data_IF_337464009877
#
_entry.id   IF_337464009877
#
_cell.length_a   1.000
_cell.length_b   1.000
_cell.length_c   1.000
_cell.angle_alpha   90.00
_cell.angle_beta   90.00
_cell.angle_gamma   90.00
#
_symmetry.space_group_name_H-M   'P 1'
#
loop_
_entity.id
_entity.type
_entity.pdbx_description
1 polymer ?
#
# COMPACT_ATOMS: atom_id res chain seq x y z
N UNK A 1 -16.30 -2.73 -10.01
CA UNK A 1 -15.97 -1.06 -9.68
C UNK A 1 -14.87 -1.00 -8.94
N UNK A 2 -14.26 -2.12 -8.51
CA UNK A 2 -12.81 -1.83 -7.60
C UNK A 2 -11.97 -1.90 -8.77
N UNK A 3 -11.74 -2.32 -10.02
CA UNK A 3 -11.27 -1.76 -11.66
C UNK A 3 -11.12 -0.46 -11.48
N UNK A 4 -11.88 -0.05 -11.88
CA UNK A 4 -12.01 1.33 -12.30
C UNK A 4 -11.26 2.44 -10.90
N UNK A 5 -11.63 1.86 -9.79
CA UNK A 5 -11.01 2.57 -8.99
C UNK A 5 -9.41 2.38 -8.62
N UNK A 6 -8.72 1.13 -9.15
CA UNK A 6 -7.82 0.90 -9.67
C UNK A 6 -6.61 2.11 -10.32
N UNK A 7 -7.52 1.71 -11.70
CA UNK A 7 -7.32 2.57 -12.65
C UNK A 7 -7.07 3.99 -12.84
N UNK A 8 -7.97 4.40 -12.00
CA UNK A 8 -8.62 5.87 -11.76
C UNK A 8 -7.28 6.66 -10.51
N UNK A 9 -6.95 5.69 -9.65
CA UNK A 9 -6.15 6.12 -8.39
C UNK A 9 -4.87 5.75 -8.37
N UNK A 10 -4.19 4.35 -9.14
CA UNK A 10 -3.06 3.79 -9.22
C UNK A 10 -2.30 3.73 -10.89
N UNK A 11 -3.11 4.53 -11.42
CA UNK A 11 -2.63 4.46 -12.92
C UNK A 11 -0.93 4.26 -13.19
N UNK A 12 -0.34 5.69 -12.39
CA UNK A 12 1.06 5.97 -12.54
C UNK A 12 1.79 4.71 -12.06
N UNK A 13 1.44 3.98 -10.57
CA UNK A 13 2.36 2.81 -10.33
C UNK A 13 1.63 1.23 -10.90
N UNK A 14 0.75 1.13 -11.64
CA UNK A 14 0.30 0.42 -13.00
C UNK A 14 1.13 0.48 -14.23
N UNK A 15 1.37 1.78 -14.45
CA UNK A 15 2.40 1.71 -15.82
C UNK A 15 3.88 1.90 -15.30
N UNK A 16 4.36 1.30 -14.25
CA UNK A 16 5.54 1.28 -13.99
C UNK A 16 5.84 2.41 -13.39
N UNK A 17 5.56 4.16 -13.32
CA UNK A 17 6.11 5.21 -13.01
C UNK A 17 6.11 5.62 -11.76
N UNK A 18 5.42 4.66 -10.88
CA UNK A 18 5.97 5.38 -9.62
C UNK A 18 5.75 3.80 -8.65
N UNK A 19 6.26 3.89 -7.67
CA UNK A 19 6.34 2.86 -6.57
C UNK A 19 5.29 2.63 -6.27
N UNK A 20 3.78 3.64 -5.47
CA UNK A 20 3.24 2.71 -5.09
C UNK A 20 1.49 3.95 -4.95
N UNK A 21 0.71 3.69 -4.72
CA UNK A 21 -0.17 4.78 -4.38
C UNK A 21 -1.28 4.34 -3.32
N UNK A 22 -2.07 5.35 -2.59
CA UNK A 22 -3.08 4.88 -1.47
C UNK A 22 -4.20 5.83 -1.57
N UNK A 23 -5.46 4.81 -1.42
CA UNK A 23 -6.45 5.62 -1.84
C UNK A 23 -7.68 5.12 -0.91
N UNK A 24 -8.50 5.82 -0.69
CA UNK A 24 -9.97 5.16 -0.01
C UNK A 24 -10.79 4.40 -0.96
N UNK A 25 -11.07 3.30 -0.62
CA UNK A 25 -12.40 2.86 -1.81
C UNK A 25 -13.44 1.79 -0.82
N UNK A 26 -14.68 3.19 -1.26
CA UNK A 26 -16.29 2.43 -0.92
C UNK A 26 -16.50 1.13 -1.33
N UNK A 27 -17.16 0.31 0.10
CA UNK A 27 -17.29 -0.80 -0.28
C UNK A 27 -19.32 -1.40 0.14
N UNK A 28 -19.22 -2.12 -0.21
CA UNK A 28 -20.88 -2.20 0.05
C UNK A 28 -20.98 -3.74 0.57
N UNK A 29 -20.43 -4.82 0.34
CA UNK A 29 -20.69 -5.98 1.00
C UNK A 29 -19.52 -6.47 1.19
N UNK A 30 -19.18 -6.75 2.65
CA UNK A 30 -17.62 -7.24 3.51
C UNK A 30 -17.36 -8.59 2.11
N UNK A 31 -18.11 -9.57 2.27
CA UNK A 31 -18.22 -10.71 1.50
C UNK A 31 -17.35 -10.54 0.00
N UNK A 32 -18.64 -9.32 -0.68
CA UNK A 32 -17.90 -9.56 -2.05
C UNK A 32 -16.52 -8.28 -2.18
N UNK A 33 -16.78 -7.93 -1.26
CA UNK A 33 -15.26 -6.80 -1.04
C UNK A 33 -14.20 -8.07 -1.05
N UNK A 34 -14.06 -8.96 -0.11
CA UNK A 34 -12.93 -9.72 0.23
C UNK A 34 -12.32 -10.53 -1.20
N UNK A 35 -13.45 -10.49 -1.55
CA UNK A 35 -13.45 -11.83 -2.54
C UNK A 35 -12.82 -11.33 -3.75
N UNK A 36 -13.34 -9.90 -4.23
CA UNK A 36 -13.28 -9.28 -5.31
C UNK A 36 -11.26 -8.05 -5.37
N UNK A 37 -11.26 -8.39 -4.24
CA UNK A 37 -9.58 -8.25 -3.36
C UNK A 37 -8.50 -9.05 -3.41
N UNK A 38 -8.95 -10.14 -3.38
CA UNK A 38 -7.99 -11.65 -3.42
C UNK A 38 -8.31 -12.11 -4.87
N UNK A 39 -9.17 -11.49 -5.13
CA UNK A 39 -9.26 -11.89 -7.05
C UNK A 39 -7.45 -10.99 -7.66
N UNK A 40 -7.94 -9.63 -7.53
CA UNK A 40 -7.03 -8.78 -7.86
C UNK A 40 -5.66 -8.94 -7.32
N UNK A 41 -5.40 -9.38 -5.82
CA UNK A 41 -4.61 -9.67 -5.79
C UNK A 41 -3.62 -10.38 -6.62
N UNK A 42 -4.07 -11.90 -6.76
CA UNK A 42 -3.36 -13.02 -7.77
C UNK A 42 -2.84 -12.46 -8.88
N UNK A 43 -4.43 -11.49 -9.93
CA UNK A 43 -3.44 -10.89 -11.20
C UNK A 43 -2.10 -10.02 -10.85
N UNK A 44 -2.56 -8.91 -9.36
CA UNK A 44 -1.38 -8.05 -9.40
C UNK A 44 0.04 -8.82 -9.06
N UNK A 45 0.27 -9.97 -8.26
CA UNK A 45 1.42 -10.78 -8.15
C UNK A 45 1.96 -11.64 -9.36
N UNK A 46 0.84 -11.93 -10.35
CA UNK A 46 1.80 -12.56 -10.94
C UNK A 46 2.56 -11.10 -12.30
N UNK A 47 2.14 -10.08 -11.99
CA UNK A 47 2.58 -8.60 -12.91
C UNK A 47 3.68 -8.05 -11.66
N UNK A 48 3.89 -8.34 -10.53
CA UNK A 48 4.85 -7.89 -9.99
C UNK A 48 4.24 -6.73 -8.87
N UNK A 49 2.94 -6.20 -8.93
CA UNK A 49 2.29 -5.64 -7.70
C UNK A 49 1.80 -6.28 -6.97
N UNK A 50 1.42 -5.49 -5.63
CA UNK A 50 0.69 -6.23 -5.12
C UNK A 50 -0.81 -5.25 -4.41
N UNK A 51 -1.08 -5.34 -3.67
CA UNK A 51 -2.39 -4.90 -3.03
C UNK A 51 -3.06 -5.00 -1.35
N UNK A 52 -2.61 -4.35 -0.70
CA UNK A 52 -2.98 -3.99 0.82
C UNK A 52 -4.16 -3.52 1.46
N UNK A 53 -5.06 -4.01 2.45
CA UNK A 53 -5.88 -3.13 3.27
C UNK A 53 -5.14 -2.73 4.04
N UNK A 54 -5.20 -0.89 4.18
CA UNK A 54 -4.35 -0.63 5.57
C UNK A 54 -4.61 0.19 6.92
N UNK A 55 -6.38 -0.16 6.45
CA UNK A 55 -7.27 0.24 7.47
C UNK A 55 -8.42 0.11 6.89
N UNK A 56 -9.70 -0.26 7.81
CA UNK A 56 -11.08 -0.14 7.03
C UNK A 56 -11.96 1.07 8.47
N UNK A 57 -12.60 1.54 8.03
CA UNK A 57 -13.33 2.84 8.78
C UNK A 57 -14.46 2.67 7.93
N UNK A 58 -15.40 1.65 9.02
CA UNK A 58 -16.70 1.91 8.21
C UNK A 58 -16.94 1.30 6.82
N UNK A 59 -18.04 1.72 5.96
CA UNK A 59 -17.72 0.94 4.60
C UNK A 59 -16.41 1.49 3.59
N UNK A 60 -15.52 1.74 4.42
CA UNK A 60 -14.37 2.16 3.04
C UNK A 60 -13.29 1.79 3.88
N UNK A 61 -12.63 1.19 2.90
CA UNK A 61 -10.90 0.21 2.53
C UNK A 61 -10.11 1.53 2.42
N UNK A 62 -8.72 1.75 3.18
CA UNK A 62 -7.72 2.04 2.58
C UNK A 62 -6.64 1.19 1.83
N UNK A 63 -6.69 1.27 0.83
CA UNK A 63 -5.78 0.21 -0.23
C UNK A 63 -4.28 1.09 -0.33
N UNK A 64 -3.35 0.01 -0.26
CA UNK A 64 -2.08 0.66 -0.83
C UNK A 64 -1.65 -0.39 -2.02
N UNK A 65 -1.43 -0.06 -3.01
CA UNK A 65 -1.47 -0.85 -4.25
C UNK A 65 0.20 -0.26 -4.68
N UNK A 66 1.12 -1.29 -4.62
CA UNK A 66 2.14 -1.09 -5.02
C UNK A 66 3.12 -1.91 -6.07
N UNK A 67 4.08 -1.74 -6.72
CA UNK A 67 5.08 -2.16 -7.28
C UNK A 67 6.38 -3.04 -6.11
N UNK A 68 5.88 -4.29 -6.03
CA UNK A 68 6.94 -5.01 -5.25
C UNK A 68 8.73 -5.13 -5.77
N UNK A 69 8.97 -4.95 -6.38
CA UNK A 69 10.34 -4.63 -6.95
C UNK A 69 10.93 -2.96 -5.91
N UNK A 70 9.90 -1.94 -6.71
CA UNK A 70 10.54 -0.79 -6.53
C UNK A 70 10.18 -0.52 -4.94
N UNK A 71 9.54 -1.20 -4.49
CA UNK A 71 9.44 -0.91 -2.71
C UNK A 71 10.48 -1.83 -1.95
N UNK A 72 10.82 -2.81 -2.53
CA UNK A 72 11.89 -3.69 -2.31
C UNK A 72 13.14 -2.45 -1.80
N UNK A 73 13.65 -2.18 -3.20
CA UNK A 73 14.49 -1.14 -3.60
C UNK A 73 14.71 0.23 -2.54
N UNK A 74 13.60 0.48 -2.34
CA UNK A 74 13.55 1.45 -1.72
C UNK A 74 13.62 1.74 -0.19
N UNK A 75 13.18 0.28 0.48
CA UNK A 75 12.95 0.08 2.07
C UNK A 75 14.52 -0.86 1.89
N UNK A 76 15.37 -1.15 1.05
CA UNK A 76 16.75 -1.21 1.37
C UNK A 76 17.80 -0.42 1.50
N UNK A 77 17.17 0.46 0.69
CA UNK A 77 18.18 1.91 0.78
C UNK A 77 18.78 2.80 2.35
N UNK A 78 20.00 2.64 2.36
CA UNK A 78 20.56 2.85 3.52
C UNK A 78 19.78 4.34 4.30
N UNK A 79 19.72 5.29 3.13
CA UNK A 79 18.77 6.27 3.93
C UNK A 79 17.80 6.55 4.22
N UNK A 80 17.43 5.43 4.07
CA UNK A 80 15.48 4.84 3.61
C UNK A 80 15.31 4.20 5.00
N UNK A 81 16.47 3.33 5.17
CA UNK A 81 16.24 2.71 6.52
C UNK A 81 17.08 3.15 7.84
N UNK A 82 17.47 4.13 7.64
CA UNK A 82 18.25 5.07 8.65
C UNK A 82 16.81 5.99 8.84
N UNK A 83 16.18 6.57 8.23
CA UNK A 83 14.78 7.49 8.36
C UNK A 83 13.74 6.50 9.07
N UNK A 84 13.48 5.47 8.77
CA UNK A 84 12.73 4.55 9.11
C UNK A 84 13.32 4.28 10.40
N UNK A 85 14.52 3.84 11.13
CA UNK A 85 14.96 3.44 12.23
C UNK A 85 14.60 4.29 13.47
N UNK A 86 14.47 5.63 12.68
CA UNK A 86 14.77 6.77 13.90
C UNK A 86 13.13 6.93 14.08
N UNK A 87 11.89 6.20 13.22
CA UNK A 87 10.51 6.03 13.40
C UNK A 87 10.02 4.41 14.15
N UNK A 88 11.09 3.93 14.43
CA UNK A 88 10.69 3.01 14.74
C UNK A 88 10.17 1.54 14.83
N UNK A 89 11.05 1.72 13.01
CA UNK A 89 10.84 0.61 12.18
C UNK A 89 12.10 -0.67 12.65
N UNK A 90 11.69 -2.11 12.43
CA UNK A 90 12.48 -2.76 12.69
C UNK A 90 12.19 -3.91 11.88
N UNK A 91 12.28 -3.68 10.25
CA UNK A 91 12.09 -4.90 9.37
C UNK A 91 13.16 -5.67 8.97
N UNK A 92 12.76 -6.45 8.32
CA UNK A 92 14.19 -7.07 6.96
C UNK A 92 13.26 -7.45 6.31
N UNK A 93 11.70 -7.84 6.00
CA UNK A 93 10.98 -7.59 4.12
C UNK A 93 9.95 -6.22 4.29
N UNK A 94 9.71 -5.53 3.23
CA UNK A 94 8.65 -5.45 2.96
C UNK A 94 7.43 -5.48 3.54
N UNK A 95 6.82 -6.56 3.59
CA UNK A 95 5.50 -7.28 4.47
C UNK A 95 5.79 -6.90 5.86
N UNK A 96 6.75 -6.68 6.68
CA UNK A 96 7.17 -6.15 7.96
C UNK A 96 6.62 -4.90 7.98
N UNK A 97 7.57 -3.95 7.05
CA UNK A 97 7.41 -2.81 6.75
C UNK A 97 6.42 -2.24 6.71
N UNK A 98 5.57 -2.67 6.10
CA UNK A 98 4.14 -2.63 5.63
C UNK A 98 3.27 -2.71 6.79
N UNK A 99 3.59 -3.94 7.72
CA UNK A 99 2.75 -4.44 9.19
C UNK A 99 3.09 -2.89 9.98
N UNK A 100 4.07 -2.61 10.08
CA UNK A 100 4.32 -1.76 10.76
C UNK A 100 3.86 -0.18 10.64
N UNK A 101 3.35 -0.17 9.25
CA UNK A 101 2.90 0.85 8.99
C UNK A 101 1.21 0.99 8.89
N UNK A 102 1.01 -0.06 8.59
CA UNK A 102 -0.37 0.11 8.83
C UNK A 102 -0.57 0.34 10.66
N UNK A 103 -0.23 -0.08 11.77
CA UNK A 103 -0.37 -0.11 12.84
C UNK A 103 -0.17 1.43 13.26
N UNK A 104 0.55 2.84 12.27
CA UNK A 104 0.69 3.76 13.01
C UNK A 104 -0.35 4.54 12.16
N UNK A 105 -1.19 4.05 11.34
CA UNK A 105 -2.28 4.58 10.56
C UNK A 105 -3.46 5.32 11.37
N UNK A 106 -3.90 6.38 11.38
CA UNK A 106 -5.02 7.07 12.14
C UNK A 106 -6.84 6.03 11.64
N UNK A 107 -7.36 6.00 12.82
CA UNK A 107 -8.55 5.92 11.98
C UNK A 107 -9.22 6.65 11.15
N UNK A 108 -9.28 7.98 11.13
CA UNK A 108 -9.67 8.38 9.87
C UNK A 108 -9.04 8.76 8.93
N UNK A 109 -7.67 7.68 8.82
CA UNK A 109 -6.99 7.93 7.49
C UNK A 109 -5.16 9.27 7.71
N UNK A 110 -5.79 9.60 9.12
CA UNK A 110 -4.52 10.56 9.36
C UNK A 110 -3.41 9.58 8.72
N UNK A 111 -2.13 9.98 8.18
CA UNK A 111 -0.98 9.22 7.89
C UNK A 111 0.25 9.67 8.34
N UNK A 112 1.06 8.88 9.03
CA UNK A 112 2.59 9.37 9.59
C UNK A 112 3.26 9.67 8.67
N UNK A 113 4.20 10.86 8.84
CA UNK A 113 5.13 11.68 8.20
C UNK A 113 6.13 10.52 7.01
N UNK A 114 6.37 9.41 7.58
CA UNK A 114 7.03 8.50 7.01
C UNK A 114 5.94 7.64 5.60
N UNK A 115 5.26 8.20 5.57
CA UNK A 115 4.02 7.27 4.31
C UNK A 115 4.74 7.62 3.18
N UNK A 116 5.42 8.87 3.02
CA UNK A 116 5.80 9.12 2.00
C UNK A 116 7.12 8.25 0.80
N UNK A 117 7.74 7.62 2.07
CA UNK A 117 8.60 6.76 1.14
C UNK A 117 8.40 5.41 0.93
N UNK A 118 6.90 4.83 1.62
CA UNK A 118 6.26 4.03 1.05
C UNK A 118 5.61 4.35 -0.26
N UNK A 119 5.41 5.46 -0.79
CA UNK A 119 4.85 6.17 -1.66
C UNK A 119 5.54 6.47 -3.44
N UNK A 120 6.85 6.37 -2.73
CA UNK A 120 7.88 6.81 -3.43
C UNK A 120 8.41 7.93 -4.08
N UNK A 121 7.77 8.70 -2.63
CA UNK A 121 8.30 10.06 -2.97
C UNK A 121 9.99 10.51 -1.99
N UNK A 122 10.39 11.43 -2.70
CA UNK A 122 11.99 11.54 -2.01
C UNK A 122 11.85 12.38 -0.96
#
# INVERSE_FOLDING_TARGET
MLDKFLIRHSAPTLAGLKTANLFWYPWDKEEEFREVLSQWRKIFQEKGLDLHVMKVNGHRALLYVFRVGKLDEELKREKTRAILKTQGYCYETAEEAIEILKDRMGDEGEFPHEVGLFLGYP
#
